data_IF_667884801598
#
_entry.id   IF_667884801598
#
_cell.length_a   1.000
_cell.length_b   1.000
_cell.length_c   1.000
_cell.angle_alpha   90.00
_cell.angle_beta   90.00
_cell.angle_gamma   90.00
#
_symmetry.space_group_name_H-M   'P 1'
#
loop_
_entity.id
_entity.type
_entity.pdbx_description
1 polymer ?
#
# COMPACT_ATOMS: atom_id res chain seq x y z
N UNK A 1 14.07 -20.49 -1.71
CA UNK A 1 13.24 -21.34 -3.10
C UNK A 1 12.98 -20.91 -3.65
N UNK A 2 12.10 -19.38 -3.19
CA UNK A 2 11.23 -18.58 -4.92
C UNK A 2 12.49 -18.22 -5.27
N UNK A 3 13.67 -17.32 -5.34
CA UNK A 3 14.80 -17.71 -5.96
C UNK A 3 15.36 -18.35 -6.95
N UNK A 4 15.32 -19.39 -6.46
CA UNK A 4 15.99 -20.69 -7.38
C UNK A 4 14.88 -21.13 -8.19
N UNK A 5 13.77 -21.09 -8.11
CA UNK A 5 12.50 -21.31 -8.58
C UNK A 5 12.43 -20.58 -9.74
N UNK A 6 12.54 -18.93 -9.93
CA UNK A 6 12.66 -17.79 -10.58
C UNK A 6 13.63 -17.92 -11.89
N UNK A 7 14.98 -18.24 -11.48
CA UNK A 7 15.97 -18.77 -11.79
C UNK A 7 15.59 -19.88 -12.75
N UNK A 8 14.98 -21.27 -12.22
CA UNK A 8 14.28 -22.19 -12.80
C UNK A 8 13.74 -21.86 -14.38
N UNK A 9 12.41 -21.05 -14.01
CA UNK A 9 11.28 -20.17 -14.96
C UNK A 9 12.07 -18.96 -15.95
N UNK A 10 13.58 -18.80 -16.04
CA UNK A 10 14.14 -18.35 -16.76
C UNK A 10 13.28 -16.70 -16.66
N UNK A 11 13.00 -16.27 -15.93
CA UNK A 11 12.29 -14.96 -15.81
C UNK A 11 13.25 -13.62 -16.17
N UNK A 12 12.83 -13.08 -17.11
CA UNK A 12 13.38 -11.99 -17.70
C UNK A 12 13.62 -10.70 -16.45
N UNK A 13 12.64 -10.66 -15.76
CA UNK A 13 12.49 -9.66 -14.66
C UNK A 13 12.05 -10.14 -13.07
N UNK A 14 12.23 -10.28 -12.35
CA UNK A 14 11.67 -10.53 -10.57
C UNK A 14 11.22 -9.22 -10.34
N UNK A 15 10.32 -8.65 -9.67
CA UNK A 15 9.40 -8.43 -8.57
C UNK A 15 9.52 -8.67 -7.55
N UNK A 16 10.06 -8.49 -6.03
CA UNK A 16 10.30 -9.18 -5.48
C UNK A 16 9.66 -8.16 -3.72
N UNK A 17 8.55 -7.94 -3.20
CA UNK A 17 8.67 -7.89 -1.91
C UNK A 17 8.79 -7.73 -0.96
N UNK A 18 9.13 -6.99 -0.41
CA UNK A 18 9.93 -7.37 0.97
C UNK A 18 9.07 -7.21 2.35
N UNK A 19 8.99 -9.01 3.36
CA UNK A 19 7.96 -9.23 3.91
C UNK A 19 8.56 -8.20 5.04
N UNK A 20 8.94 -7.98 5.82
CA UNK A 20 9.18 -7.10 6.69
C UNK A 20 10.57 -6.64 6.85
N UNK A 21 10.56 -5.01 7.40
CA UNK A 21 11.48 -4.05 7.36
C UNK A 21 12.48 -4.20 6.15
N UNK A 22 13.52 -5.12 6.18
CA UNK A 22 13.90 -5.19 4.96
C UNK A 22 15.67 -5.20 5.15
N UNK A 23 16.23 -4.49 5.88
CA UNK A 23 17.92 -5.36 5.98
C UNK A 23 17.99 -6.75 6.71
N UNK A 24 17.07 -7.12 7.19
CA UNK A 24 17.26 -8.56 7.52
C UNK A 24 16.16 -9.34 7.24
N UNK A 25 15.37 -9.04 6.25
CA UNK A 25 14.66 -9.69 5.66
C UNK A 25 15.28 -11.00 4.87
N UNK A 26 14.51 -12.01 4.57
CA UNK A 26 14.75 -13.04 3.76
C UNK A 26 15.12 -12.75 2.26
N UNK A 27 14.52 -11.74 1.81
CA UNK A 27 14.74 -11.41 0.66
C UNK A 27 16.08 -10.82 0.45
N UNK A 28 16.31 -9.81 1.33
CA UNK A 28 17.43 -9.37 0.93
C UNK A 28 18.78 -9.90 0.94
N UNK A 29 18.75 -11.04 0.12
CA UNK A 29 19.85 -11.96 -0.04
C UNK A 29 20.56 -11.37 -1.59
N UNK A 30 20.04 -10.67 -2.02
CA UNK A 30 20.23 -10.46 -3.76
C UNK A 30 21.35 -9.09 -3.80
N UNK A 31 22.50 -9.54 -3.85
CA UNK A 31 23.46 -8.67 -4.06
C UNK A 31 23.69 -7.16 -5.03
N UNK A 32 22.81 -7.86 -6.32
CA UNK A 32 23.05 -6.64 -7.21
C UNK A 32 21.48 -6.28 -8.07
N UNK A 33 20.71 -6.21 -6.96
CA UNK A 33 19.61 -5.75 -7.62
C UNK A 33 19.06 -4.86 -8.97
N UNK A 34 18.67 -4.90 -9.98
CA UNK A 34 18.35 -3.36 -10.84
C UNK A 34 18.10 -2.45 -10.40
N UNK A 35 16.81 -2.14 -9.56
CA UNK A 35 16.15 -1.10 -9.19
C UNK A 35 15.60 -1.77 -7.53
N UNK A 36 15.55 -0.53 -6.32
CA UNK A 36 15.34 -0.40 -5.38
C UNK A 36 13.75 0.53 -5.50
N UNK A 37 12.99 0.21 -4.84
CA UNK A 37 11.52 0.94 -5.01
C UNK A 37 11.31 1.11 -3.61
N UNK A 38 10.93 2.32 -2.78
CA UNK A 38 10.46 2.59 -1.61
C UNK A 38 8.82 3.12 -1.96
N UNK A 39 7.82 2.72 -1.66
CA UNK A 39 6.37 3.27 -1.38
C UNK A 39 6.38 3.94 0.11
N UNK A 40 5.10 4.64 -0.06
CA UNK A 40 4.80 5.06 1.02
C UNK A 40 5.46 4.44 2.55
N UNK A 41 6.28 5.18 3.12
CA UNK A 41 6.99 4.44 4.41
C UNK A 41 5.76 4.68 5.20
N UNK A 42 5.37 3.93 6.15
CA UNK A 42 4.48 4.53 7.78
C UNK A 42 4.34 3.58 8.80
N UNK A 43 3.77 3.89 9.84
CA UNK A 43 4.20 3.06 11.01
C UNK A 43 3.63 2.19 11.07
N UNK A 44 4.29 0.77 10.77
CA UNK A 44 3.80 -0.22 11.24
C UNK A 44 4.97 -1.16 11.78
N UNK A 45 4.45 -2.39 12.20
CA UNK A 45 5.37 -3.50 13.03
C UNK A 45 6.29 -2.74 13.91
N UNK A 46 5.74 -2.01 15.05
CA UNK A 46 6.60 -1.39 15.77
C UNK A 46 7.40 -2.28 16.95
N UNK A 47 6.73 -3.13 17.24
CA UNK A 47 7.45 -3.93 17.75
C UNK A 47 8.53 -4.77 17.15
N UNK A 48 9.05 -4.85 15.94
CA UNK A 48 10.30 -4.96 15.56
C UNK A 48 10.91 -4.38 14.73
N UNK A 49 10.40 -3.07 14.28
CA UNK A 49 10.99 -2.26 13.14
C UNK A 49 11.42 -0.86 14.28
N UNK A 50 11.27 -0.89 15.27
CA UNK A 50 11.56 0.67 15.94
C UNK A 50 9.99 1.32 16.40
N UNK A 51 10.05 2.59 17.04
CA UNK A 51 9.27 3.27 17.67
C UNK A 51 8.98 4.40 17.24
N UNK A 52 9.78 5.14 16.38
CA UNK A 52 10.18 6.18 15.42
C UNK A 52 9.45 5.84 13.80
N UNK A 53 9.53 6.47 13.00
CA UNK A 53 9.64 6.52 11.21
C UNK A 53 10.94 6.88 10.78
N UNK A 54 11.72 7.06 11.69
CA UNK A 54 13.14 7.34 11.04
C UNK A 54 14.07 5.69 11.44
N UNK A 55 13.32 5.16 12.31
CA UNK A 55 14.15 3.65 12.57
C UNK A 55 13.04 2.65 11.93
N UNK A 56 12.09 2.98 11.24
CA UNK A 56 11.51 2.15 10.37
C UNK A 56 12.20 2.22 9.31
N UNK A 57 12.12 3.62 8.76
CA UNK A 57 13.05 3.71 7.58
C UNK A 57 14.64 3.41 7.50
N UNK A 58 14.88 3.35 8.48
CA UNK A 58 16.47 2.77 8.19
C UNK A 58 17.00 1.24 8.25
N UNK A 59 15.41 0.59 8.60
CA UNK A 59 15.54 -1.03 8.78
C UNK A 59 15.00 -1.12 7.35
N UNK A 60 14.13 -0.18 6.53
CA UNK A 60 13.84 -0.17 5.12
C UNK A 60 14.87 -0.19 3.96
N UNK A 61 15.71 0.74 4.46
CA UNK A 61 16.77 1.22 3.78
C UNK A 61 18.33 0.21 3.82
N UNK A 62 17.90 -0.48 4.65
CA UNK A 62 18.64 -1.70 4.38
C UNK A 62 18.69 -3.12 3.02
N UNK A 63 17.84 -2.57 2.09
CA UNK A 63 17.79 -3.26 1.03
C UNK A 63 19.16 -2.25 -0.09
N UNK A 64 18.83 -1.14 0.02
CA UNK A 64 19.63 -0.18 -1.02
C UNK A 64 21.46 -0.96 -1.09
N UNK A 65 21.83 -1.12 -2.24
CA UNK A 65 23.00 -1.72 -2.61
C UNK A 65 24.05 -0.93 -3.56
N UNK A 66 25.07 -0.86 -3.26
CA UNK A 66 25.90 -0.17 -4.25
C UNK A 66 26.11 -0.59 -5.84
N UNK A 67 25.61 0.84 -6.71
CA UNK A 67 25.40 0.39 -7.57
C UNK A 67 24.20 0.34 -8.19
N UNK A 68 23.29 0.50 -7.27
CA UNK A 68 21.63 0.06 -7.16
C UNK A 68 20.88 1.62 -7.49
N UNK A 69 19.99 2.27 -8.37
CA UNK A 69 19.08 2.95 -8.88
C UNK A 69 18.07 3.36 -7.30
N UNK A 70 17.66 3.89 -7.04
CA UNK A 70 16.50 4.30 -6.30
C UNK A 70 15.57 4.63 -6.06
N UNK A 71 14.36 4.10 -6.28
CA UNK A 71 12.92 5.16 -6.66
C UNK A 71 12.32 5.50 -5.50
N UNK A 72 11.67 6.27 -4.88
CA UNK A 72 10.81 6.53 -3.98
C UNK A 72 9.38 7.50 -3.70
N UNK A 73 8.78 7.29 -3.52
CA UNK A 73 7.80 8.06 -3.53
C UNK A 73 8.12 9.25 -2.71
N UNK A 74 7.58 10.69 -2.63
CA UNK A 74 7.46 11.30 -1.40
C UNK A 74 7.26 11.22 -0.08
N UNK A 75 8.48 10.81 0.65
CA UNK A 75 8.29 10.92 1.65
C UNK A 75 8.37 11.91 2.90
N UNK A 76 8.03 11.62 4.37
CA UNK A 76 7.80 12.58 5.35
C UNK A 76 9.22 13.24 4.96
N UNK A 77 9.92 14.31 5.66
CA UNK A 77 10.64 15.22 5.05
C UNK A 77 12.05 14.61 5.85
N UNK A 78 12.12 14.07 7.24
CA UNK A 78 12.66 13.26 7.71
C UNK A 78 13.57 12.07 7.34
N UNK A 79 12.54 11.05 6.75
CA UNK A 79 12.97 10.16 5.92
C UNK A 79 13.20 10.14 4.67
N UNK A 80 12.98 11.81 3.94
CA UNK A 80 13.19 11.69 2.27
C UNK A 80 14.94 12.64 3.06
N UNK A 81 15.47 12.83 3.72
CA UNK A 81 16.54 13.50 4.01
C UNK A 81 17.53 12.24 4.37
N UNK A 82 16.99 11.47 5.16
CA UNK A 82 18.10 10.70 5.40
C UNK A 82 17.99 9.57 3.53
N UNK A 83 17.16 9.21 3.14
CA UNK A 83 16.91 8.72 2.25
C UNK A 83 18.14 9.71 0.91
N UNK A 84 18.00 10.64 0.78
CA UNK A 84 19.14 11.76 0.32
C UNK A 84 20.46 11.14 0.56
N UNK A 85 20.48 11.50 1.66
CA UNK A 85 22.02 11.39 2.33
C UNK A 85 22.96 9.81 2.12
N UNK A 86 21.79 8.73 2.46
CA UNK A 86 22.13 7.60 1.83
C UNK A 86 22.43 7.37 0.41
N UNK A 87 21.91 8.15 -0.44
CA UNK A 87 21.56 7.88 -1.88
C UNK A 87 23.33 8.74 -2.27
N UNK A 88 23.32 9.85 -1.48
CA UNK A 88 24.67 10.74 -1.99
C UNK A 88 25.72 10.53 -1.73
N UNK A 89 25.95 9.61 -0.27
CA UNK A 89 26.67 9.16 0.51
C UNK A 89 27.89 7.47 -0.59
N UNK A 90 26.36 7.01 -1.07
CA UNK A 90 27.02 5.96 -1.54
C UNK A 90 27.10 6.23 -3.28
N UNK A 91 26.99 7.40 -3.60
CA UNK A 91 26.64 7.50 -5.19
C UNK A 91 25.61 7.10 -5.96
N UNK A 92 24.51 6.79 -5.61
CA UNK A 92 23.50 6.09 -6.50
C UNK A 92 22.35 7.21 -6.41
N UNK A 93 22.08 6.80 -7.80
CA UNK A 93 20.99 7.91 -8.32
C UNK A 93 19.64 7.56 -7.72
N UNK A 94 19.19 8.76 -7.22
CA UNK A 94 17.91 8.63 -6.83
C UNK A 94 16.55 9.06 -7.53
N UNK A 95 15.66 8.94 -7.90
CA UNK A 95 14.37 9.51 -8.47
C UNK A 95 13.46 9.56 -7.27
N UNK A 96 12.44 10.09 -7.22
CA UNK A 96 11.36 10.57 -6.29
C UNK A 96 10.40 10.89 -7.43
N UNK A 97 9.21 9.98 -7.09
CA UNK A 97 7.73 9.88 -7.77
C UNK A 97 7.40 11.37 -6.61
N UNK A 98 6.75 12.34 -7.51
CA UNK A 98 6.11 13.64 -7.14
C UNK A 98 4.20 13.11 -7.30
N UNK A 99 3.74 12.38 -6.20
CA UNK A 99 1.98 12.60 -6.57
C UNK A 99 1.07 13.68 -6.78
N UNK A 100 2.17 14.96 -6.11
CA UNK A 100 1.20 16.36 -6.16
C UNK A 100 1.86 16.69 -7.61
N UNK A 101 2.19 16.22 -8.32
CA UNK A 101 2.13 16.61 -9.56
C UNK A 101 1.14 15.67 -10.67
N UNK A 102 0.15 14.95 -10.21
CA UNK A 102 -0.50 14.22 -10.80
C UNK A 102 -2.35 14.90 -10.37
N UNK A 103 -2.47 15.52 -12.20
CA UNK A 103 -3.78 16.26 -12.42
C UNK A 103 -4.68 15.12 -13.18
N UNK A 104 -5.80 16.11 -13.23
CA UNK A 104 -7.20 15.53 -13.63
C UNK A 104 -7.53 14.14 -13.08
N UNK A 105 -7.62 13.78 -12.01
CA UNK A 105 -8.00 12.66 -11.47
C UNK A 105 -9.05 12.75 -11.56
N UNK A 106 -9.84 11.04 -12.39
CA UNK A 106 -11.13 10.67 -12.54
C UNK A 106 -11.55 9.64 -11.89
N UNK A 107 -12.12 9.41 -10.54
CA UNK A 107 -12.50 8.08 -10.16
C UNK A 107 -13.48 7.86 -10.39
N UNK A 108 -13.77 6.39 -11.03
CA UNK A 108 -14.83 5.46 -11.30
C UNK A 108 -14.76 4.21 -10.28
N UNK A 109 -15.79 3.38 -10.43
CA UNK A 109 -15.85 1.49 -10.01
C UNK A 109 -15.21 1.21 -11.39
N UNK A 110 -14.38 1.53 -12.05
CA UNK A 110 -13.99 0.54 -13.53
C UNK A 110 -12.41 0.75 -13.30
N UNK A 111 -12.14 2.20 -13.18
CA UNK A 111 -11.17 2.36 -13.48
C UNK A 111 -10.43 3.98 -12.82
N UNK A 112 -9.18 4.47 -12.49
CA UNK A 112 -9.33 5.46 -12.59
C UNK A 112 -7.99 6.40 -13.01
N UNK A 113 -8.64 7.22 -13.50
CA UNK A 113 -7.90 8.20 -14.86
C UNK A 113 -7.24 9.46 -14.26
N UNK A 114 -5.86 9.60 -15.12
CA UNK A 114 -5.17 10.87 -14.37
C UNK A 114 -4.25 11.00 -15.21
N UNK A 115 -3.42 12.45 -14.81
CA UNK A 115 -2.32 12.78 -16.18
C UNK A 115 -0.97 12.87 -15.16
N UNK A 116 -0.05 12.38 -15.43
CA UNK A 116 1.60 12.71 -14.71
C UNK A 116 2.50 13.14 -15.60
N UNK A 117 3.57 14.15 -15.65
CA UNK A 117 4.07 14.87 -15.98
C UNK A 117 4.10 14.70 -17.92
N UNK A 118 2.26 15.10 -18.08
CA UNK A 118 1.83 15.02 -19.25
C UNK A 118 1.64 14.29 -19.76
N UNK A 119 1.39 12.91 -19.30
CA UNK A 119 1.18 11.47 -19.91
C UNK A 119 0.05 11.23 -19.08
N UNK A 120 -0.90 10.86 -20.38
CA UNK A 120 -2.92 10.10 -19.19
C UNK A 120 -2.33 8.67 -19.18
N UNK A 121 -2.63 8.32 -17.76
CA UNK A 121 -2.43 7.23 -16.92
C UNK A 121 -3.77 6.44 -16.88
N UNK A 122 -3.88 5.46 -16.51
CA UNK A 122 -5.23 5.10 -16.59
C UNK A 122 -4.94 3.91 -15.99
N UNK A 123 -5.34 2.93 -14.63
CA UNK A 123 -5.40 2.01 -14.07
C UNK A 123 -6.69 1.69 -13.41
N UNK A 124 -6.95 0.39 -13.17
CA UNK A 124 -8.02 -0.60 -12.88
C UNK A 124 -8.08 -0.90 -11.07
N UNK A 125 -6.69 -0.40 -10.68
CA UNK A 125 -6.90 -0.46 -9.22
C UNK A 125 -7.74 0.53 -8.74
N UNK A 126 -8.97 0.25 -8.14
CA UNK A 126 -9.38 1.49 -7.63
C UNK A 126 -8.92 1.70 -5.76
N UNK A 127 -9.16 2.64 -5.80
CA UNK A 127 -9.11 3.55 -4.01
C UNK A 127 -8.25 4.65 -4.41
N UNK A 128 -8.12 5.93 -3.72
CA UNK A 128 -7.36 7.18 -3.65
C UNK A 128 -6.13 7.42 -3.96
N UNK A 129 -5.74 6.23 -3.17
CA UNK A 129 -3.78 5.84 -3.15
C UNK A 129 -3.31 5.32 -4.30
N UNK A 130 -3.92 4.30 -5.12
CA UNK A 130 -3.57 4.05 -6.28
C UNK A 130 -2.79 4.89 -7.48
N UNK A 131 -2.82 5.95 -7.67
CA UNK A 131 -2.44 6.59 -8.83
C UNK A 131 -1.11 7.04 -7.94
N UNK A 132 -0.98 7.35 -6.86
CA UNK A 132 0.31 7.44 -6.19
C UNK A 132 1.72 6.33 -6.24
N UNK A 133 1.13 5.25 -6.00
CA UNK A 133 1.66 4.25 -5.74
C UNK A 133 2.22 3.76 -7.53
N UNK A 134 0.97 4.19 -8.88
CA UNK A 134 0.78 4.18 -10.46
C UNK A 134 2.16 5.04 -10.80
N UNK A 135 2.30 6.41 -10.28
CA UNK A 135 3.42 7.36 -10.52
C UNK A 135 4.93 6.62 -10.35
N UNK A 136 5.06 5.98 -8.64
CA UNK A 136 5.95 5.22 -8.51
C UNK A 136 6.27 4.48 -9.03
N UNK A 137 5.66 3.50 -9.60
CA UNK A 137 5.56 2.28 -10.60
C UNK A 137 6.74 2.96 -11.64
N UNK A 138 5.36 4.14 -12.01
CA UNK A 138 5.64 4.74 -13.70
C UNK A 138 7.23 5.44 -13.67
N UNK A 139 7.81 6.01 -12.31
CA UNK A 139 9.33 6.10 -12.11
C UNK A 139 10.01 5.84 -12.18
N UNK A 140 9.91 4.17 -11.88
CA UNK A 140 10.58 2.63 -11.57
C UNK A 140 10.75 2.48 -13.32
N UNK A 141 9.92 2.43 -13.96
CA UNK A 141 9.61 1.65 -15.28
C UNK A 141 10.46 2.71 -16.29
N UNK A 142 10.69 4.21 -16.15
CA UNK A 142 10.88 4.92 -16.85
C UNK A 142 12.55 4.70 -16.56
N UNK A 143 13.08 4.70 -15.11
CA UNK A 143 14.47 4.47 -14.73
C UNK A 143 14.75 3.05 -15.54
N UNK A 144 13.98 1.89 -15.65
CA UNK A 144 14.66 0.54 -16.12
C UNK A 144 14.74 1.07 -17.62
N UNK A 145 13.96 1.42 -17.98
CA UNK A 145 14.63 1.43 -19.66
C UNK A 145 15.31 2.37 -20.14
N UNK A 146 15.85 3.45 -19.02
CA UNK A 146 17.36 3.78 -18.96
C UNK A 146 18.63 2.97 -18.91
N UNK A 147 18.23 1.91 -18.44
CA UNK A 147 19.19 1.04 -18.15
C UNK A 147 19.57 -0.79 -18.33
N UNK A 148 18.82 -0.19 -19.86
CA UNK A 148 18.86 -1.76 -20.79
C UNK A 148 17.37 -2.06 -20.93
N UNK A 149 16.23 -1.93 -20.41
CA UNK A 149 15.22 -2.53 -20.39
C UNK A 149 14.24 -1.83 -21.33
N UNK A 150 15.08 -1.96 -23.17
CA UNK A 150 14.11 -1.16 -24.36
C UNK A 150 12.91 -1.49 -24.71
N UNK A 151 12.43 -2.45 -24.27
CA UNK A 151 11.03 -2.79 -24.55
C UNK A 151 9.97 -2.43 -23.61
N UNK A 152 10.49 -1.14 -22.64
CA UNK A 152 9.80 -0.42 -21.92
C UNK A 152 9.36 0.86 -22.35
N UNK A 153 8.54 1.45 -22.72
CA UNK A 153 7.86 2.57 -23.84
C UNK A 153 6.78 2.92 -22.76
N UNK A 154 6.57 4.08 -23.23
CA UNK A 154 4.35 4.90 -22.69
C UNK A 154 4.16 4.13 -22.75
N UNK A 155 3.96 3.47 -24.28
CA UNK A 155 2.98 2.76 -24.35
C UNK A 155 2.37 1.14 -23.57
N UNK A 156 3.57 0.86 -23.93
CA UNK A 156 4.30 -0.45 -22.56
C UNK A 156 3.49 -0.04 -21.21
N UNK A 157 3.80 0.68 -20.60
CA UNK A 157 3.41 1.31 -19.76
C UNK A 157 2.24 1.31 -19.17
N UNK A 158 1.38 2.04 -20.12
CA UNK A 158 0.06 2.28 -19.97
C UNK A 158 -0.99 1.29 -20.47
N UNK A 159 -0.44 -0.02 -21.36
CA UNK A 159 -1.12 -0.74 -21.65
C UNK A 159 -1.14 -1.63 -20.31
N UNK A 160 0.32 -1.87 -19.66
CA UNK A 160 0.26 -2.69 -18.56
C UNK A 160 -0.23 -2.00 -17.03
N UNK A 161 -0.65 -0.97 -17.24
CA UNK A 161 -1.44 0.12 -15.85
C UNK A 161 -2.72 -0.43 -16.09
N UNK A 162 -3.18 -0.56 -17.82
CA UNK A 162 -4.85 -0.93 -17.53
C UNK A 162 -5.08 -2.28 -17.75
N UNK A 163 -4.10 -3.00 -17.48
CA UNK A 163 -4.70 -4.88 -17.45
C UNK A 163 -4.49 -5.22 -16.06
N UNK A 164 -3.10 -4.52 -15.11
CA UNK A 164 -3.20 -4.81 -13.94
C UNK A 164 -3.93 -4.75 -13.24
N UNK A 165 -4.43 -6.09 -12.41
CA UNK A 165 -5.10 -6.45 -11.08
C UNK A 165 -4.39 -6.77 -10.24
N UNK A 166 -5.01 -6.39 -9.18
CA UNK A 166 -4.32 -6.52 -7.49
C UNK A 166 -5.65 -7.32 -6.75
N UNK A 167 -5.48 -8.78 -5.50
CA UNK A 167 -6.39 -8.51 -5.28
C UNK A 167 -6.64 -8.33 -3.67
N UNK A 168 -7.60 -7.94 -2.85
CA UNK A 168 -7.88 -7.43 -1.67
C UNK A 168 -7.28 -5.87 -1.16
N UNK A 169 -7.13 -4.96 -2.23
CA UNK A 169 -6.93 -3.56 -2.40
C UNK A 169 -7.85 -2.97 -2.79
N UNK A 170 -8.71 -2.29 -2.00
CA UNK A 170 -9.95 -1.79 -2.47
C UNK A 170 -10.55 -2.42 -3.31
N UNK A 171 -10.82 -3.98 -3.38
CA UNK A 171 -11.61 -4.79 -4.70
C UNK A 171 -12.60 -4.66 -4.71
N UNK A 172 -13.56 -4.10 -5.70
CA UNK A 172 -14.97 -4.48 -5.62
C UNK A 172 -14.98 -5.65 -6.36
N UNK A 173 -15.64 -6.85 -5.20
CA UNK A 173 -16.37 -8.11 -5.41
C UNK A 173 -17.54 -8.38 -6.36
N UNK A 174 -18.60 -7.17 -6.23
CA UNK A 174 -19.84 -6.93 -6.85
C UNK A 174 -20.35 -5.82 -6.75
N UNK A 175 -21.40 -5.42 -7.42
CA UNK A 175 -21.85 -3.78 -7.51
C UNK A 175 -23.48 -4.49 -6.90
N UNK A 176 -23.77 -5.76 -7.09
CA UNK A 176 -25.13 -5.51 -6.51
C UNK A 176 -25.11 -6.82 -5.36
N UNK A 177 -25.34 -6.92 -4.14
CA UNK A 177 -25.19 -5.81 -3.53
C UNK A 177 -23.14 -5.13 -3.76
N UNK A 178 -23.01 -3.68 -3.27
CA UNK A 178 -21.67 -3.40 -3.44
C UNK A 178 -21.16 -4.44 -2.22
N UNK A 179 -20.06 -5.13 -2.87
CA UNK A 179 -19.02 -5.67 -1.97
C UNK A 179 -18.04 -5.89 -2.22
N UNK A 180 -17.28 -4.65 -1.11
CA UNK A 180 -15.66 -4.43 -1.62
C UNK A 180 -14.43 -4.99 -0.56
N UNK A 181 -13.61 -5.56 -1.07
CA UNK A 181 -12.36 -6.13 -0.23
C UNK A 181 -11.42 -5.72 0.03
N UNK A 182 -10.98 -5.23 0.84
CA UNK A 182 -9.69 -4.62 1.75
C UNK A 182 -9.08 -5.12 2.72
N UNK A 183 -7.73 -5.36 2.98
CA UNK A 183 -6.54 -5.78 3.33
C UNK A 183 -5.78 -4.76 4.38
N UNK A 184 -6.36 -3.59 4.50
CA UNK A 184 -6.28 -2.50 5.44
C UNK A 184 -6.26 -3.05 7.12
N UNK A 185 -4.85 -3.15 7.59
CA UNK A 185 -4.97 -3.89 8.81
C UNK A 185 -3.88 -2.92 9.70
N UNK A 186 -3.45 -1.68 9.60
CA UNK A 186 -2.97 -0.65 10.43
C UNK A 186 -3.92 0.73 10.09
N UNK A 187 -3.74 2.03 11.24
CA UNK A 187 -4.66 3.01 10.96
C UNK A 187 -4.14 3.52 10.03
N UNK A 188 -3.10 3.57 9.27
CA UNK A 188 -2.73 4.45 8.14
C UNK A 188 -3.50 3.79 6.84
N UNK A 189 -3.67 2.29 6.59
CA UNK A 189 -4.85 1.64 5.78
C UNK A 189 -6.09 1.67 6.09
N UNK A 190 -6.36 1.98 7.49
CA UNK A 190 -8.32 2.19 7.64
C UNK A 190 -8.44 3.72 7.18
N UNK A 191 -7.44 4.79 7.60
CA UNK A 191 -7.29 5.98 6.68
C UNK A 191 -7.95 5.96 5.40
N UNK A 192 -6.33 5.35 4.62
CA UNK A 192 -6.49 5.23 3.32
C UNK A 192 -8.39 4.41 2.91
N UNK A 193 -8.36 3.66 3.05
CA UNK A 193 -9.53 2.65 3.11
C UNK A 193 -11.26 4.12 3.58
N UNK A 194 -11.05 4.19 4.20
CA UNK A 194 -11.97 5.53 4.53
C UNK A 194 -12.19 6.66 3.64
N UNK A 195 -11.26 7.06 3.12
CA UNK A 195 -11.34 8.07 2.06
C UNK A 195 -11.43 7.52 0.79
N UNK A 196 -10.98 6.56 0.52
CA UNK A 196 -11.93 5.58 -0.63
C UNK A 196 -12.89 5.75 -0.38
N UNK A 197 -13.66 5.10 0.58
CA UNK A 197 -15.18 5.15 0.34
C UNK A 197 -16.18 5.98 0.01
N UNK A 198 -15.22 7.60 0.53
CA UNK A 198 -15.83 8.44 0.64
C UNK A 198 -15.91 9.46 -0.54
N UNK A 199 -15.07 8.89 -1.73
CA UNK A 199 -14.90 9.15 -2.70
C UNK A 199 -15.26 8.80 -3.89
N UNK A 200 -15.36 7.25 -3.46
CA UNK A 200 -16.42 6.39 -4.18
C UNK A 200 -17.78 6.08 -4.25
N UNK A 201 -17.85 6.79 -2.55
CA UNK A 201 -19.16 6.45 -2.73
C UNK A 201 -19.97 7.39 -1.69
N UNK A 202 -20.23 9.21 -2.18
CA UNK A 202 -20.09 9.96 -1.09
C UNK A 202 -21.77 9.64 -0.73
N UNK A 203 -21.57 10.24 0.76
CA UNK A 203 -22.35 9.76 1.56
C UNK A 203 -23.25 9.26 2.26
N UNK A 204 -22.64 7.34 1.64
CA UNK A 204 -22.97 6.59 1.85
C UNK A 204 -21.69 5.61 3.30
N UNK A 205 -22.80 4.97 4.16
CA UNK A 205 -22.42 4.35 5.07
C UNK A 205 -22.41 2.95 4.66
N UNK A 206 -21.75 1.83 5.56
CA UNK A 206 -20.95 0.70 5.34
C UNK A 206 -21.72 -0.29 6.18
N UNK A 207 -22.01 -1.85 5.78
CA UNK A 207 -21.99 -2.47 7.15
C UNK A 207 -20.33 -3.23 6.73
N UNK A 208 -19.55 -3.31 7.96
CA UNK A 208 -18.43 -3.74 8.13
C UNK A 208 -18.35 -5.41 8.53
N UNK A 209 -17.81 -6.05 7.47
CA UNK A 209 -16.84 -7.76 7.88
C UNK A 209 -16.09 -7.09 8.45
N UNK A 210 -15.67 -7.22 9.62
CA UNK A 210 -14.17 -6.75 10.69
C UNK A 210 -13.40 -8.04 11.52
N UNK A 211 -12.40 -8.45 10.99
CA UNK A 211 -11.52 -9.45 11.47
C UNK A 211 -10.03 -8.81 11.91
N UNK A 212 -9.74 -8.73 13.15
CA UNK A 212 -8.12 -8.73 13.16
C UNK A 212 -7.09 -9.26 13.71
N UNK A 213 -5.86 -9.13 13.77
CA UNK A 213 -5.03 -9.93 14.81
C UNK A 213 -4.76 -8.89 15.87
N UNK A 214 -4.62 -10.00 17.14
CA UNK A 214 -4.72 -8.84 18.29
C UNK A 214 -3.34 -8.12 18.37
N UNK A 215 -2.25 -8.30 17.76
CA UNK A 215 -0.90 -7.16 17.93
C UNK A 215 -0.99 -6.27 17.09
N UNK A 216 -2.18 -6.07 16.19
CA UNK A 216 -2.71 -5.20 15.60
C UNK A 216 -2.99 -3.88 16.31
N UNK A 217 -3.06 -2.32 15.97
CA UNK A 217 -3.74 -1.11 16.59
C UNK A 217 -5.12 -0.97 16.13
N UNK A 218 -5.52 -1.73 16.65
CA UNK A 218 -7.18 -2.18 16.18
C UNK A 218 -8.24 -1.39 17.06
N UNK A 219 -8.05 -0.49 17.90
CA UNK A 219 -8.75 0.88 18.19
C UNK A 219 -8.51 1.72 17.55
N UNK A 220 -7.62 2.37 17.14
CA UNK A 220 -7.46 3.34 16.18
C UNK A 220 -8.15 2.49 14.97
N UNK A 221 -7.94 1.81 14.26
CA UNK A 221 -8.43 0.94 13.06
C UNK A 221 -9.73 1.26 13.13
N UNK A 222 -10.38 0.81 13.90
CA UNK A 222 -12.10 1.17 14.66
C UNK A 222 -12.43 2.43 14.38
N UNK A 223 -11.59 3.46 15.07
CA UNK A 223 -11.91 4.58 15.00
C UNK A 223 -12.05 5.66 13.55
N UNK A 224 -11.13 5.40 12.86
CA UNK A 224 -11.27 5.62 11.33
C UNK A 224 -12.82 4.59 10.59
N UNK A 225 -13.24 3.63 11.05
CA UNK A 225 -13.92 2.93 9.98
C UNK A 225 -15.38 3.37 10.66
N UNK A 226 -15.58 3.36 11.96
CA UNK A 226 -16.73 3.50 12.71
C UNK A 226 -17.85 4.85 12.02
N UNK A 227 -17.41 5.86 12.13
CA UNK A 227 -17.73 7.11 11.38
C UNK A 227 -18.45 6.45 10.28
N UNK A 228 -18.22 5.51 9.31
CA UNK A 228 -19.07 5.57 8.06
C UNK A 228 -19.41 4.40 8.35
N UNK A 229 -19.84 3.68 9.45
CA UNK A 229 -20.45 1.71 9.95
C UNK A 229 -21.87 2.52 10.20
N UNK A 230 -22.85 1.33 9.83
CA UNK A 230 -24.28 1.66 10.12
C UNK A 230 -24.08 0.05 11.15
N UNK A 231 -23.43 -0.87 10.14
CA UNK A 231 -23.03 -1.83 11.10
C UNK A 231 -21.44 -2.52 11.26
N UNK A 232 -21.45 -3.48 12.23
CA UNK A 232 -20.19 -4.55 12.05
C UNK A 232 -20.13 -5.34 12.89
N UNK A 233 -19.98 -6.70 11.62
CA UNK A 233 -20.36 -7.93 12.37
C UNK A 233 -18.65 -8.38 12.25
N UNK A 234 -18.72 -9.10 13.46
CA UNK A 234 -17.41 -9.19 13.68
C UNK A 234 -16.37 -10.84 13.81
N UNK A 235 -15.72 -10.67 12.96
CA UNK A 235 -15.03 -12.40 12.60
C UNK A 235 -13.86 -12.49 12.76
N UNK A 236 -13.52 -13.97 12.85
CA UNK A 236 -12.66 -14.55 13.49
C UNK A 236 -11.34 -14.15 11.95
N UNK A 237 -10.50 -13.32 12.35
CA UNK A 237 -9.24 -13.87 11.33
C UNK A 237 -8.22 -15.01 11.10
N UNK A 238 -8.32 -15.54 10.58
CA UNK A 238 -7.21 -16.70 10.36
C UNK A 238 -6.22 -16.77 10.94
N UNK A 239 -6.10 -18.07 11.54
CA UNK A 239 -4.61 -18.29 12.58
C UNK A 239 -4.85 -18.19 13.67
N UNK A 240 -3.83 -18.44 14.61
CA UNK A 240 -3.92 -18.36 16.03
C UNK A 240 -4.02 -16.92 16.78
N UNK A 241 -3.25 -15.76 15.81
CA UNK A 241 -3.58 -14.75 16.35
C UNK A 241 -4.65 -13.63 16.07
N UNK A 242 -5.70 -14.33 15.28
CA UNK A 242 -7.22 -13.59 15.05
C UNK A 242 -7.70 -13.55 16.22
N UNK A 243 -8.31 -11.97 16.68
CA UNK A 243 -9.03 -11.61 18.20
C UNK A 243 -10.38 -12.56 17.93
N UNK A 244 -10.60 -13.27 19.06
CA UNK A 244 -11.78 -13.69 19.32
C UNK A 244 -13.23 -12.91 18.89
N UNK A 245 -14.24 -13.06 18.18
CA UNK A 245 -14.88 -11.80 17.35
C UNK A 245 -16.27 -11.50 18.94
N UNK A 246 -16.39 -12.43 19.84
CA UNK A 246 -17.11 -11.54 20.98
C UNK A 246 -16.46 -10.59 21.60
N UNK A 247 -15.03 -10.85 22.08
CA UNK A 247 -13.70 -9.89 22.51
C UNK A 247 -14.13 -8.54 21.90
N UNK A 248 -13.90 -9.42 20.03
CA UNK A 248 -13.40 -8.03 19.39
C UNK A 248 -15.04 -7.13 19.04
N UNK A 249 -16.36 -7.52 19.92
CA UNK A 249 -17.52 -7.31 19.52
C UNK A 249 -17.82 -5.96 21.38
N UNK A 250 -17.53 -6.64 21.95
CA UNK A 250 -17.53 -5.80 22.93
C UNK A 250 -16.86 -4.37 22.64
N UNK A 251 -15.51 -4.71 22.19
CA UNK A 251 -14.43 -3.08 21.95
C UNK A 251 -15.29 -2.23 21.06
N UNK A 252 -15.65 -2.95 20.18
CA UNK A 252 -16.72 -1.90 18.76
C UNK A 252 -18.07 -1.50 19.28
N UNK A 253 -18.24 -2.25 20.32
CA UNK A 253 -19.71 -1.70 21.29
C UNK A 253 -19.18 -0.46 21.85
N UNK A 254 -18.37 -0.90 22.81
CA UNK A 254 -17.45 0.44 23.44
C UNK A 254 -17.14 1.53 23.10
N UNK A 255 -16.95 1.22 21.58
CA UNK A 255 -16.38 2.63 20.75
C UNK A 255 -17.75 3.30 20.45
N UNK A 256 -18.70 2.47 20.08
CA UNK A 256 -19.40 2.95 19.57
C UNK A 256 -20.62 4.10 20.09
N UNK A 257 -20.66 4.13 20.95
CA UNK A 257 -21.14 4.61 22.59
C UNK A 257 -21.21 6.11 22.55
N UNK A 258 -19.63 6.29 21.41
CA UNK A 258 -19.98 7.87 21.15
C UNK A 258 -20.13 9.03 20.12
N UNK A 259 -20.80 7.64 19.54
CA UNK A 259 -21.68 8.37 18.73
C UNK A 259 -23.01 8.46 18.44
N UNK A 260 -23.74 9.85 18.16
CA UNK A 260 -25.17 10.07 18.10
C UNK A 260 -26.46 8.85 17.47
N UNK A 261 -25.60 8.04 16.94
CA UNK A 261 -26.32 6.52 16.38
C UNK A 261 -26.31 5.66 17.08
N UNK A 262 -27.23 4.28 16.46
CA UNK A 262 -26.99 2.71 16.76
C UNK A 262 -26.15 2.55 15.88
N UNK A 263 -25.19 2.09 16.01
CA UNK A 263 -24.16 0.90 14.74
C UNK A 263 -24.64 -0.38 15.75
N UNK A 264 -25.37 -1.09 14.72
CA UNK A 264 -25.26 -2.49 15.37
C UNK A 264 -23.89 -3.54 15.19
N UNK A 265 -23.93 -4.17 16.41
CA UNK A 265 -22.52 -4.78 16.28
C UNK A 265 -23.27 -6.53 16.80
N UNK A 266 -22.28 -7.64 15.69
CA UNK A 266 -23.20 -8.65 16.02
C UNK A 266 -21.75 -9.46 15.78
N UNK A 267 -21.55 -11.10 16.51
CA UNK A 267 -20.23 -11.72 16.13
C UNK A 267 -20.58 -12.84 16.06
#
# INVERSE_FOLDING_TARGET
MAYCQMACWHVDVAVVEVGMGGRNDATNIVEKPVLTVFTKISRDHTAFLGDTIEEIAYQKFGIIKAGCPVVSVRQDNAVMEMLKEICQHRGLKLRVAEPEQIRQKDFSLEKTAFRYQGYPLEIRQLGYYQPENAVTAFEALKLMAQTGFHKINISSVQTAFRVTKWTGRFELISKDPFLILDGAHNPDGAAALKKSLEIYFPAQRFRYIFGVFRDKDYEKILDEMLPLATSVYTVKAAGERGMDPKALAEIVERKCRKYDRKIAVES
#
